data_IF_661093381971
#
_entry.id   IF_661093381971
#
_cell.length_a   1.000
_cell.length_b   1.000
_cell.length_c   1.000
_cell.angle_alpha   90.00
_cell.angle_beta   90.00
_cell.angle_gamma   90.00
#
_symmetry.space_group_name_H-M   'P 1'
#
loop_
_entity.id
_entity.type
_entity.pdbx_description
1 polymer ?
#
# COMPACT_ATOMS: atom_id res chain seq x y z
N UNK A 1 -2.47 -9.63 14.37
CA UNK A 1 -0.85 -8.76 14.34
C UNK A 1 0.22 -9.75 14.07
N UNK A 2 1.46 -9.70 13.72
CA UNK A 2 2.35 -10.17 13.55
C UNK A 2 3.70 -9.82 14.91
N UNK A 3 4.03 -10.53 15.71
CA UNK A 3 4.55 -9.79 16.39
C UNK A 3 5.76 -10.72 17.60
N UNK A 4 6.51 -10.24 18.79
CA UNK A 4 6.97 -11.12 19.46
C UNK A 4 6.54 -11.52 20.42
N UNK A 5 6.39 -12.40 21.16
CA UNK A 5 5.77 -13.02 22.37
C UNK A 5 6.28 -12.55 23.58
N UNK A 6 6.66 -11.47 23.92
CA UNK A 6 6.95 -10.56 25.03
C UNK A 6 5.77 -10.86 25.90
N UNK A 7 5.84 -11.03 27.65
CA UNK A 7 4.84 -10.84 28.52
C UNK A 7 3.93 -9.15 28.66
N UNK A 8 4.24 -8.32 28.23
CA UNK A 8 3.46 -7.23 27.86
C UNK A 8 2.49 -7.13 27.03
N UNK A 9 3.13 -7.67 25.56
CA UNK A 9 2.40 -7.61 24.40
C UNK A 9 1.55 -8.91 24.55
N UNK A 10 1.85 -10.21 25.15
CA UNK A 10 0.89 -11.46 25.22
C UNK A 10 -0.47 -10.97 25.86
N UNK A 11 -0.48 -9.88 27.15
CA UNK A 11 -0.77 -9.66 28.01
C UNK A 11 -2.15 -8.58 27.58
N UNK A 12 -1.66 -7.65 26.58
CA UNK A 12 -2.02 -6.45 26.19
C UNK A 12 -2.88 -7.31 24.90
N UNK A 13 -2.60 -7.97 23.97
CA UNK A 13 -3.24 -8.77 23.30
C UNK A 13 -4.52 -9.98 23.03
N UNK A 14 -3.91 -10.60 24.49
CA UNK A 14 -5.18 -11.78 25.37
C UNK A 14 -6.36 -10.39 25.93
N UNK A 15 -5.77 -9.21 26.77
CA UNK A 15 -6.95 -8.33 27.41
C UNK A 15 -8.14 -8.00 26.71
N UNK A 16 -7.47 -7.62 25.47
CA UNK A 16 -8.27 -7.03 23.93
C UNK A 16 -8.63 -7.84 23.08
N UNK A 17 -8.12 -8.89 23.11
CA UNK A 17 -9.04 -9.95 22.24
C UNK A 17 -8.51 -10.35 21.11
N UNK A 18 -7.15 -10.04 20.58
CA UNK A 18 -6.70 -9.11 19.54
C UNK A 18 -5.70 -10.42 18.79
N UNK A 19 -5.71 -11.28 17.62
CA UNK A 19 -5.27 -12.44 17.47
C UNK A 19 -3.69 -12.17 16.68
N UNK A 20 -3.13 -12.51 17.16
CA UNK A 20 -1.54 -12.70 16.74
C UNK A 20 -1.18 -14.11 16.15
N UNK A 21 -0.41 -13.08 15.32
CA UNK A 21 0.97 -14.36 14.73
C UNK A 21 2.08 -14.47 15.56
N UNK A 22 2.80 -15.19 16.90
CA UNK A 22 3.97 -14.66 17.49
C UNK A 22 5.12 -15.43 17.27
N UNK A 23 6.04 -14.55 17.04
CA UNK A 23 7.03 -14.85 16.92
C UNK A 23 8.19 -14.77 17.59
N UNK A 24 8.32 -15.70 18.73
CA UNK A 24 9.04 -15.87 19.70
C UNK A 24 10.62 -15.19 20.02
N UNK A 25 11.09 -14.67 20.75
CA UNK A 25 12.09 -14.60 20.38
C UNK A 25 13.29 -15.47 20.82
N UNK A 26 14.24 -16.28 19.99
CA UNK A 26 15.02 -17.33 21.05
C UNK A 26 15.85 -17.39 21.68
N UNK A 27 16.16 -16.20 21.64
CA UNK A 27 17.59 -15.97 23.04
C UNK A 27 16.50 -15.36 24.04
N UNK A 28 15.41 -15.90 24.20
CA UNK A 28 14.46 -14.87 25.41
C UNK A 28 15.20 -15.92 26.82
N UNK A 29 15.00 -14.96 27.60
CA UNK A 29 15.91 -15.71 29.24
C UNK A 29 14.37 -16.97 29.32
N UNK A 30 15.10 -18.32 29.46
CA UNK A 30 14.30 -19.64 29.89
C UNK A 30 13.16 -19.95 28.68
N UNK A 31 13.44 -19.71 27.46
CA UNK A 31 12.91 -19.67 26.68
C UNK A 31 11.01 -18.81 26.67
N UNK A 32 11.29 -17.95 28.00
CA UNK A 32 9.74 -17.47 28.21
C UNK A 32 8.98 -17.31 27.08
N UNK A 33 9.68 -16.77 25.69
CA UNK A 33 8.14 -16.44 24.95
C UNK A 33 7.86 -17.03 24.14
N UNK A 34 8.40 -18.25 24.06
CA UNK A 34 7.54 -19.66 23.23
C UNK A 34 6.40 -19.92 24.55
N UNK A 35 7.00 -20.39 25.83
CA UNK A 35 5.96 -20.48 26.82
C UNK A 35 5.12 -19.15 26.51
N UNK A 36 4.87 -18.18 26.92
CA UNK A 36 3.70 -16.72 26.90
C UNK A 36 2.59 -17.27 25.74
N UNK A 37 3.59 -17.30 24.29
CA UNK A 37 3.10 -17.62 22.84
C UNK A 37 1.81 -19.05 22.96
N UNK A 38 2.82 -20.21 23.47
CA UNK A 38 2.12 -21.45 23.48
C UNK A 38 0.48 -21.47 24.06
N UNK A 39 0.71 -20.37 25.35
CA UNK A 39 -0.40 -20.51 26.47
C UNK A 39 -1.43 -19.87 25.53
N UNK A 40 -1.14 -18.73 24.79
CA UNK A 40 -2.34 -18.20 23.92
C UNK A 40 -2.83 -19.10 22.60
N UNK A 41 -1.68 -19.76 21.85
CA UNK A 41 -2.15 -20.17 20.58
C UNK A 41 -2.88 -21.64 21.45
N UNK A 42 -2.95 -22.29 22.42
CA UNK A 42 -3.74 -23.34 22.79
C UNK A 42 -4.93 -22.85 23.50
N UNK A 43 -4.82 -21.79 23.79
CA UNK A 43 -6.23 -21.09 23.95
C UNK A 43 -6.98 -20.81 22.60
N UNK A 44 -6.52 -21.05 21.40
CA UNK A 44 -6.99 -20.53 20.16
C UNK A 44 -6.42 -18.98 19.99
N UNK A 45 -5.98 -18.29 20.68
CA UNK A 45 -6.25 -16.65 20.41
C UNK A 45 -4.81 -16.29 19.61
N UNK A 46 -4.68 -17.27 18.37
CA UNK A 46 -3.28 -17.11 17.72
C UNK A 46 -2.60 -18.55 16.90
N UNK A 47 -1.43 -17.84 16.18
CA UNK A 47 -0.42 -18.51 15.47
C UNK A 47 0.70 -18.59 16.42
N UNK A 48 1.82 -19.63 16.42
CA UNK A 48 3.13 -19.28 16.75
C UNK A 48 4.26 -20.01 15.59
N UNK A 49 4.98 -18.85 15.27
CA UNK A 49 5.88 -19.18 13.93
C UNK A 49 7.10 -18.70 14.77
N UNK A 50 8.15 -19.72 14.77
CA UNK A 50 9.63 -19.28 15.19
C UNK A 50 10.00 -18.96 14.44
N UNK A 51 11.32 -18.25 14.78
CA UNK A 51 11.92 -17.37 13.43
C UNK A 51 12.99 -18.52 12.71
N UNK A 52 13.39 -19.63 13.14
CA UNK A 52 13.85 -20.97 12.20
C UNK A 52 13.04 -21.65 11.14
N UNK A 53 11.53 -21.49 11.60
CA UNK A 53 10.57 -22.12 11.12
C UNK A 53 10.50 -21.09 9.60
N UNK A 54 9.91 -19.35 10.14
CA UNK A 54 9.98 -18.11 9.20
C UNK A 54 11.14 -18.31 8.01
N UNK A 55 12.51 -18.33 8.96
CA UNK A 55 13.85 -17.98 8.08
C UNK A 55 13.61 -19.61 6.83
N UNK A 56 13.58 -20.91 7.40
CA UNK A 56 13.69 -22.07 6.90
C UNK A 56 12.50 -22.04 5.33
N UNK A 57 11.08 -21.20 5.36
CA UNK A 57 10.35 -21.36 4.86
C UNK A 57 9.90 -20.02 4.82
N UNK A 58 10.03 -18.96 4.58
CA UNK A 58 9.22 -17.80 4.38
C UNK A 58 8.21 -17.73 3.27
N UNK A 59 7.97 -18.89 2.66
CA UNK A 59 6.83 -18.78 1.19
C UNK A 59 5.59 -19.24 2.15
N UNK A 60 6.11 -20.86 2.87
CA UNK A 60 5.08 -21.00 4.12
C UNK A 60 4.55 -20.24 4.87
N UNK A 61 5.42 -19.35 5.31
CA UNK A 61 4.96 -18.37 6.63
C UNK A 61 3.86 -17.46 5.53
N UNK A 62 4.13 -16.94 4.49
CA UNK A 62 3.28 -16.18 3.89
C UNK A 62 2.02 -16.64 3.51
N UNK A 63 1.85 -18.06 2.65
CA UNK A 63 0.69 -19.25 2.69
C UNK A 63 0.40 -19.03 3.93
N UNK A 64 0.24 -19.42 5.36
CA UNK A 64 -0.41 -19.54 6.38
C UNK A 64 -0.74 -18.10 6.61
N UNK A 65 -0.29 -17.35 6.23
CA UNK A 65 -0.76 -15.80 6.57
C UNK A 65 -1.81 -15.29 5.57
N UNK A 66 -1.57 -15.98 4.51
CA UNK A 66 -2.39 -15.36 3.75
C UNK A 66 -4.06 -16.07 3.68
N UNK A 67 -4.01 -17.72 4.00
CA UNK A 67 -4.62 -18.78 4.51
C UNK A 67 -5.47 -17.96 5.57
N UNK A 68 -5.21 -17.12 6.69
CA UNK A 68 -5.80 -17.35 7.82
C UNK A 68 -6.52 -15.19 7.46
N UNK A 69 -5.87 -15.02 6.68
CA UNK A 69 -6.39 -13.94 6.17
C UNK A 69 -7.84 -14.31 5.24
N UNK A 70 -7.82 -15.08 4.22
CA UNK A 70 -8.71 -15.75 3.55
C UNK A 70 -10.27 -16.44 4.55
N UNK A 71 -10.00 -17.04 5.52
CA UNK A 71 -10.60 -17.79 6.56
C UNK A 71 -11.06 -16.85 7.45
N UNK A 72 -12.36 -16.19 7.07
CA UNK A 72 -12.72 -15.33 8.03
C UNK A 72 -13.12 -16.05 9.69
N UNK A 73 -13.96 -16.96 9.05
CA UNK A 73 -14.10 -18.38 10.52
C UNK A 73 -12.91 -18.32 11.64
N UNK A 74 -12.24 -19.09 10.96
CA UNK A 74 -10.42 -18.53 11.85
C UNK A 74 -10.15 -17.64 12.65
N UNK A 75 -10.43 -16.33 12.36
CA UNK A 75 -9.86 -14.93 12.13
C UNK A 75 -10.35 -14.51 13.56
N UNK A 76 -12.13 -14.84 13.14
CA UNK A 76 -13.19 -14.49 14.53
C UNK A 76 -13.06 -14.94 15.57
N UNK A 77 -12.52 -16.56 15.39
CA UNK A 77 -12.10 -17.59 16.29
C UNK A 77 -11.40 -17.35 17.18
N UNK A 78 -10.11 -16.78 16.65
CA UNK A 78 -8.77 -15.95 17.01
C UNK A 78 -8.95 -14.79 18.22
N UNK A 79 -9.84 -14.04 17.99
CA UNK A 79 -10.58 -12.78 18.05
C UNK A 79 -10.68 -11.46 17.42
N UNK A 80 -10.45 -11.96 15.87
CA UNK A 80 -10.06 -10.82 15.18
C UNK A 80 -11.51 -10.00 15.24
N UNK A 81 -12.02 -8.75 14.87
CA UNK A 81 -12.58 -7.98 14.28
C UNK A 81 -12.44 -8.10 12.96
N UNK A 82 -13.40 -8.83 12.55
CA UNK A 82 -13.38 -8.92 10.86
C UNK A 82 -13.96 -8.05 10.34
N UNK A 83 -14.49 -6.43 9.89
CA UNK A 83 -15.76 -5.47 9.53
C UNK A 83 -15.36 -5.34 7.98
N UNK A 84 -17.12 -5.92 7.55
CA UNK A 84 -17.28 -6.05 6.17
C UNK A 84 -17.57 -4.26 6.07
N UNK A 85 -16.95 -4.24 4.69
CA UNK A 85 -17.18 -2.63 4.51
C UNK A 85 -18.78 -2.31 4.36
N UNK A 86 -19.06 -1.59 4.51
CA UNK A 86 -20.95 -1.32 4.57
C UNK A 86 -21.43 -0.62 3.49
N UNK A 87 -20.59 -0.09 2.67
CA UNK A 87 -20.82 0.74 1.66
C UNK A 87 -20.91 -0.73 -0.23
N UNK A 88 -22.24 -0.72 -0.02
CA UNK A 88 -22.14 -2.12 -1.14
C UNK A 88 -21.80 -1.83 -2.79
N UNK A 89 -21.57 0.03 -2.77
CA UNK A 89 -21.02 0.27 -4.15
C UNK A 89 -19.53 0.29 -4.36
N UNK A 90 -18.94 1.16 -3.07
CA UNK A 90 -17.55 1.34 -3.47
C UNK A 90 -17.03 0.05 -3.60
N UNK A 91 -16.37 -0.41 -4.00
CA UNK A 91 -14.95 -1.13 -3.98
C UNK A 91 -14.00 -0.62 -3.52
N UNK A 92 -13.43 -1.48 -2.39
CA UNK A 92 -12.24 -1.32 -1.94
C UNK A 92 -11.38 -1.77 -2.53
N UNK A 93 -10.27 -0.98 -2.46
CA UNK A 93 -8.72 -1.42 -3.13
C UNK A 93 -7.38 -0.66 -2.74
N UNK A 94 -8.05 -0.20 -1.59
CA UNK A 94 -6.60 0.33 -0.45
C UNK A 94 -6.03 -0.88 -0.21
N UNK A 95 -4.31 -0.45 -0.33
CA UNK A 95 -3.36 -1.68 0.42
C UNK A 95 -3.04 -0.87 1.55
N UNK A 96 -3.22 -1.08 2.84
CA UNK A 96 -2.05 -0.40 3.98
C UNK A 96 -2.60 -1.37 4.97
N UNK A 97 -1.45 -1.65 5.93
CA UNK A 97 -1.53 -1.72 7.10
C UNK A 97 -1.19 -1.10 8.27
N UNK A 98 -1.69 -0.89 9.43
CA UNK A 98 -0.97 -0.19 11.04
C UNK A 98 -0.54 -1.10 11.46
N UNK A 99 0.38 -0.83 12.45
CA UNK A 99 1.34 -1.55 13.40
C UNK A 99 1.38 -0.50 14.86
N UNK A 100 1.07 -1.39 15.63
CA UNK A 100 1.12 -0.63 16.83
C UNK A 100 0.87 1.32 17.12
N UNK A 101 -0.37 1.27 15.96
CA UNK A 101 -0.60 2.74 16.07
C UNK A 101 0.53 3.36 15.90
N UNK A 102 1.40 3.01 15.41
CA UNK A 102 2.77 4.27 15.31
C UNK A 102 3.57 3.85 14.00
N UNK A 103 3.70 2.53 13.15
CA UNK A 103 4.46 2.11 11.89
C UNK A 103 2.77 2.22 10.74
N UNK A 104 2.89 2.84 9.69
CA UNK A 104 2.15 2.49 8.47
C UNK A 104 2.94 1.58 7.33
N UNK A 105 2.03 0.74 6.52
CA UNK A 105 2.85 0.02 5.46
C UNK A 105 1.89 0.41 4.75
N UNK A 106 2.32 0.84 3.56
CA UNK A 106 1.12 1.63 2.34
C UNK A 106 2.11 0.60 1.01
N UNK A 107 1.14 -0.07 0.28
CA UNK A 107 1.87 -0.64 -0.80
C UNK A 107 0.58 -0.08 -2.08
N UNK A 108 1.53 -0.42 -3.27
CA UNK A 108 0.48 -0.32 -4.87
C UNK A 108 0.52 -1.71 -5.02
N UNK A 109 1.27 -3.10 -4.68
CA UNK A 109 1.08 -4.33 -4.57
C UNK A 109 0.24 -4.73 -4.21
N UNK A 110 -0.99 -5.61 -4.59
CA UNK A 110 -1.69 -7.08 -3.93
C UNK A 110 -0.96 -7.63 -3.15
N UNK A 111 -1.42 -8.09 -1.94
CA UNK A 111 -0.54 -9.24 -0.94
C UNK A 111 -0.57 -10.35 -1.70
N UNK A 112 0.11 -10.80 -2.72
CA UNK A 112 0.05 -12.06 -3.58
C UNK A 112 1.06 -12.45 -4.11
N UNK A 113 1.35 -13.66 -4.36
CA UNK A 113 2.43 -14.42 -5.09
C UNK A 113 2.77 -13.42 -6.12
N UNK A 114 2.05 -13.44 -7.06
CA UNK A 114 2.56 -12.57 -8.35
C UNK A 114 3.63 -11.67 -8.09
N UNK A 115 2.66 -10.57 -7.00
CA UNK A 115 2.88 -9.16 -6.86
C UNK A 115 4.08 -9.10 -5.88
N UNK A 116 4.62 -10.27 -5.60
CA UNK A 116 6.40 -10.44 -4.59
C UNK A 116 7.24 -11.14 -5.23
N UNK A 117 7.00 -11.55 -6.79
CA UNK A 117 7.33 -12.82 -7.58
C UNK A 117 8.28 -12.18 -8.96
N UNK A 118 7.28 -11.33 -9.78
CA UNK A 118 7.01 -10.79 -10.99
C UNK A 118 6.72 -9.93 -11.51
N UNK A 119 6.20 -8.52 -10.12
CA UNK A 119 5.85 -7.02 -10.58
C UNK A 119 7.21 -6.47 -9.97
N UNK A 120 6.86 -5.16 -10.42
CA UNK A 120 7.94 -4.32 -9.89
C UNK A 120 6.45 -3.58 -9.30
N UNK A 121 7.12 -2.85 -7.88
CA UNK A 121 5.80 -2.44 -6.99
C UNK A 121 6.61 -1.98 -6.45
N UNK A 122 5.97 -0.90 -5.15
CA UNK A 122 6.72 0.19 -4.07
C UNK A 122 6.07 -0.70 -3.06
N UNK A 123 6.85 -0.39 -1.13
CA UNK A 123 6.36 -0.31 -0.31
C UNK A 123 6.82 0.80 0.50
N UNK A 124 6.07 1.49 0.84
CA UNK A 124 6.25 2.51 1.65
C UNK A 124 6.24 1.87 3.10
N UNK A 125 7.09 2.10 3.86
CA UNK A 125 7.03 2.02 5.39
C UNK A 125 7.09 3.11 6.42
N UNK A 126 6.67 3.73 6.71
CA UNK A 126 6.49 4.77 7.36
C UNK A 126 6.25 5.48 8.93
N UNK A 127 7.11 6.09 10.14
CA UNK A 127 6.56 6.21 11.66
C UNK A 127 5.58 7.52 11.56
N UNK A 128 5.18 8.33 10.24
CA UNK A 128 4.77 9.50 10.23
C UNK A 128 3.94 9.62 10.67
N UNK A 129 3.52 10.38 12.08
CA UNK A 129 2.26 10.18 13.03
C UNK A 129 1.14 10.62 12.32
N UNK A 130 1.09 11.52 11.72
CA UNK A 130 -0.01 12.59 10.60
C UNK A 130 -0.75 11.14 9.30
N UNK A 131 0.52 10.46 8.80
CA UNK A 131 0.01 9.17 7.82
C UNK A 131 -0.73 8.15 8.79
N UNK A 132 0.12 7.98 9.77
CA UNK A 132 -0.89 7.01 10.34
C UNK A 132 -2.23 6.78 11.23
N UNK A 133 -2.49 8.07 11.81
CA UNK A 133 -3.51 8.78 12.61
C UNK A 133 -4.93 8.83 11.16
N UNK A 134 -3.97 9.56 10.03
CA UNK A 134 -4.69 9.50 9.24
C UNK A 134 -5.43 8.47 8.47
N UNK A 135 -4.65 7.46 8.67
CA UNK A 135 -4.87 5.62 8.05
C UNK A 135 -5.72 5.08 9.22
N UNK A 136 -5.74 5.45 10.52
CA UNK A 136 -6.82 4.93 11.78
C UNK A 136 -7.64 5.33 11.76
N UNK A 137 -8.28 6.79 11.39
CA UNK A 137 -9.37 7.32 11.33
C UNK A 137 -9.99 6.90 9.85
N UNK A 138 -9.11 6.47 8.66
CA UNK A 138 -9.94 5.85 7.48
C UNK A 138 -10.53 4.79 8.23
N UNK A 139 -9.57 3.78 8.59
CA UNK A 139 -9.90 2.53 8.95
C UNK A 139 -11.30 2.36 9.59
N UNK A 140 -11.61 3.36 11.21
CA UNK A 140 -12.62 3.33 11.90
C UNK A 140 -13.61 3.73 11.00
N UNK A 141 -13.46 4.76 10.13
CA UNK A 141 -14.85 5.45 8.99
C UNK A 141 -15.07 4.43 8.23
N UNK A 142 -14.41 3.29 7.60
CA UNK A 142 -14.84 2.89 6.90
C UNK A 142 -15.60 1.32 7.55
N UNK A 143 -14.90 1.45 8.37
CA UNK A 143 -15.59 -0.41 9.42
C UNK A 143 -16.80 0.35 9.86
N UNK A 144 -16.61 1.44 10.23
CA UNK A 144 -18.09 1.96 11.14
C UNK A 144 -19.44 2.34 9.84
N UNK A 145 -18.83 2.33 8.77
CA UNK A 145 -19.99 2.62 7.21
C UNK A 145 -20.23 4.54 7.61
N UNK A 146 -19.29 4.85 8.19
CA UNK A 146 -19.43 6.54 8.14
C UNK A 146 -18.76 7.64 7.11
N UNK A 147 -19.08 8.43 6.65
CA UNK A 147 -18.55 9.59 5.68
C UNK A 147 -17.21 10.18 6.79
N UNK A 148 -15.98 9.65 5.62
CA UNK A 148 -14.88 10.44 6.11
C UNK A 148 -15.40 12.04 6.08
N UNK A 149 -14.71 12.71 7.45
CA UNK A 149 -14.84 14.42 7.96
C UNK A 149 -14.70 15.00 6.90
N UNK A 150 -15.27 15.91 6.29
CA UNK A 150 -15.01 17.09 5.30
C UNK A 150 -14.11 18.07 5.86
N UNK A 151 -13.90 18.60 6.86
CA UNK A 151 -13.48 19.68 7.49
C UNK A 151 -11.94 19.62 8.10
N UNK A 152 -11.50 18.14 8.55
CA UNK A 152 -10.55 17.72 9.07
C UNK A 152 -9.77 16.34 8.31
N UNK A 153 -9.48 16.61 6.81
CA UNK A 153 -8.52 16.13 6.12
C UNK A 153 -7.48 15.01 6.82
N UNK A 154 -7.25 13.70 6.18
CA UNK A 154 -6.83 12.68 6.79
C UNK A 154 -5.70 13.08 7.12
N UNK A 155 -4.48 13.91 6.96
CA UNK A 155 -3.57 14.71 7.06
C UNK A 155 -3.32 15.33 5.35
N UNK A 156 -2.30 16.25 5.43
CA UNK A 156 -2.21 16.19 3.55
C UNK A 156 -1.37 15.60 2.98
N UNK A 157 -0.96 14.50 3.53
CA UNK A 157 -0.07 13.53 2.87
C UNK A 157 -0.58 12.43 2.55
N UNK A 158 -2.14 12.15 2.50
CA UNK A 158 -2.98 11.16 2.66
C UNK A 158 -3.81 11.63 1.23
N UNK A 159 -3.82 10.99 -0.22
CA UNK A 159 -4.75 11.21 -0.91
C UNK A 159 -5.73 9.86 -0.74
N UNK A 160 -6.65 10.34 -0.70
CA UNK A 160 -8.06 8.94 -0.19
C UNK A 160 -9.14 8.90 -1.25
N UNK A 161 -9.38 8.11 -2.13
CA UNK A 161 -10.61 8.32 -3.33
C UNK A 161 -11.89 7.49 -2.62
N UNK A 162 -12.54 7.82 -2.99
CA UNK A 162 -13.55 8.51 -4.22
C UNK A 162 -13.48 9.78 -4.28
N UNK A 163 -13.25 10.52 -2.93
CA UNK A 163 -13.96 11.78 -2.04
C UNK A 163 -12.75 12.79 -2.56
N UNK A 164 -11.69 12.50 -2.63
CA UNK A 164 -10.54 13.73 -3.02
C UNK A 164 -9.77 13.34 -4.44
N UNK A 165 -9.26 11.89 -4.42
CA UNK A 165 -7.83 11.33 -5.55
C UNK A 165 -8.16 12.45 -6.56
N UNK A 166 -9.62 12.29 -7.78
CA UNK A 166 -9.07 13.10 -8.91
C UNK A 166 -8.72 14.41 -8.22
N UNK A 167 -9.65 14.71 -7.64
CA UNK A 167 -8.58 16.54 -7.36
C UNK A 167 -7.59 16.77 -7.02
N UNK A 168 -6.71 15.71 -5.96
CA UNK A 168 -5.73 15.91 -5.46
C UNK A 168 -4.70 15.53 -6.83
N UNK A 169 -4.79 14.16 -7.31
CA UNK A 169 -4.19 13.51 -8.41
C UNK A 169 -3.60 15.50 -9.41
N UNK A 170 -4.82 15.43 -9.85
CA UNK A 170 -5.20 16.52 -10.64
C UNK A 170 -4.20 17.61 -10.48
N UNK A 171 -4.32 17.76 -9.33
CA UNK A 171 -3.84 19.28 -8.69
C UNK A 171 -2.30 19.12 -8.98
N UNK A 172 -1.72 17.90 -8.25
CA UNK A 172 -0.41 17.48 -8.72
C UNK A 172 0.46 17.55 -9.85
N UNK A 173 -0.31 17.47 -11.01
CA UNK A 173 -0.28 17.08 -12.61
C UNK A 173 -0.36 18.51 -12.66
N UNK A 174 -1.01 19.14 -12.64
CA UNK A 174 -1.30 20.83 -13.08
C UNK A 174 -0.42 21.71 -12.31
N UNK A 175 0.24 21.30 -10.80
CA UNK A 175 1.13 21.88 -10.39
C UNK A 175 2.57 21.66 -11.04
N UNK A 176 2.73 21.03 -11.91
CA UNK A 176 4.08 20.56 -12.29
C UNK A 176 5.02 21.85 -13.15
N UNK A 177 6.22 21.79 -12.72
CA UNK A 177 7.25 22.83 -13.48
C UNK A 177 7.99 22.15 -14.27
N UNK A 178 8.79 21.44 -14.19
CA UNK A 178 9.36 20.84 -15.07
C UNK A 178 9.58 19.45 -15.65
N UNK A 179 8.78 18.16 -14.99
CA UNK A 179 8.79 17.21 -15.00
C UNK A 179 7.67 16.42 -14.36
N UNK A 180 7.25 15.30 -14.82
CA UNK A 180 6.26 14.58 -14.58
C UNK A 180 6.29 12.80 -15.25
N UNK A 181 6.63 12.06 -14.33
CA UNK A 181 6.72 10.59 -14.41
C UNK A 181 5.74 9.59 -14.18
N UNK A 182 5.24 8.81 -14.85
CA UNK A 182 4.27 8.21 -14.22
C UNK A 182 4.62 6.21 -14.72
N UNK A 183 4.56 5.82 -13.51
CA UNK A 183 4.16 4.14 -13.21
C UNK A 183 2.85 4.15 -13.32
N UNK A 184 2.17 3.65 -14.26
CA UNK A 184 0.87 2.89 -14.30
C UNK A 184 0.34 2.37 -15.17
N UNK A 185 0.18 0.99 -15.65
CA UNK A 185 -0.39 0.44 -16.51
C UNK A 185 -2.03 0.06 -16.73
N UNK A 186 -2.53 1.24 -15.65
CA UNK A 186 -3.81 1.65 -16.08
C UNK A 186 -4.40 2.81 -16.41
N UNK A 187 -3.27 3.84 -16.91
CA UNK A 187 -3.64 5.37 -17.44
C UNK A 187 -4.51 5.04 -18.17
N UNK A 188 -5.57 5.53 -18.17
CA UNK A 188 -7.01 5.74 -19.26
C UNK A 188 -7.86 6.82 -18.28
N UNK A 189 -7.63 7.66 -17.83
CA UNK A 189 -8.40 8.69 -16.68
C UNK A 189 -8.73 9.94 -18.47
N UNK A 190 -9.70 10.26 -18.84
CA UNK A 190 -9.28 10.97 -20.63
C UNK A 190 -9.13 12.46 -19.73
N UNK A 191 -9.41 13.14 -18.67
CA UNK A 191 -8.96 14.32 -18.13
C UNK A 191 -7.91 14.58 -17.66
N UNK A 192 -7.34 13.46 -17.06
CA UNK A 192 -5.38 13.05 -16.83
C UNK A 192 -4.94 13.00 -18.18
N UNK A 193 -5.65 12.32 -18.88
CA UNK A 193 -4.72 12.43 -20.25
C UNK A 193 -4.64 13.46 -20.96
N UNK A 194 -5.79 13.99 -21.15
CA UNK A 194 -5.77 15.47 -21.58
C UNK A 194 -4.82 16.64 -20.70
N UNK A 195 -4.77 16.66 -19.45
CA UNK A 195 -4.19 17.60 -18.82
C UNK A 195 -2.59 17.48 -19.15
N UNK A 196 -2.10 15.66 -18.98
CA UNK A 196 -0.86 15.25 -19.57
C UNK A 196 -0.53 15.96 -20.73
N UNK A 197 -1.28 15.89 -21.60
CA UNK A 197 -0.83 16.62 -23.32
C UNK A 197 -1.13 17.90 -23.18
N UNK A 198 -1.92 18.90 -22.22
CA UNK A 198 -1.49 19.84 -22.11
C UNK A 198 -0.50 20.21 -22.00
N UNK A 199 0.26 19.80 -20.30
CA UNK A 199 1.62 19.99 -19.45
C UNK A 199 3.11 19.43 -20.85
N UNK A 200 2.68 18.56 -21.44
CA UNK A 200 3.55 18.13 -22.65
C UNK A 200 3.50 19.17 -23.64
N UNK A 201 2.60 20.14 -24.23
CA UNK A 201 2.62 20.76 -25.14
C UNK A 201 3.15 22.44 -24.05
N UNK A 202 2.58 22.74 -23.14
CA UNK A 202 3.78 23.64 -22.58
C UNK A 202 4.81 23.44 -21.98
N UNK A 203 6.06 22.18 -22.80
CA UNK A 203 7.44 22.00 -22.29
C UNK A 203 7.45 21.17 -21.12
N UNK A 204 6.13 21.00 -20.41
CA UNK A 204 6.63 19.69 -19.23
C UNK A 204 7.53 18.53 -19.85
N UNK A 205 8.36 18.18 -19.28
CA UNK A 205 9.12 16.74 -19.45
C UNK A 205 7.84 15.83 -19.04
N UNK A 206 6.76 15.04 -19.87
CA UNK A 206 6.65 13.62 -19.66
C UNK A 206 6.76 12.75 -20.01
N UNK A 207 6.88 11.51 -18.67
CA UNK A 207 6.59 10.23 -19.60
C UNK A 207 6.27 9.19 -18.55
N UNK A 208 5.56 8.22 -19.32
CA UNK A 208 4.84 6.98 -19.21
C UNK A 208 5.25 5.68 -19.27
N UNK A 209 5.65 5.26 -17.91
CA UNK A 209 5.71 3.54 -18.07
C UNK A 209 4.81 2.77 -17.89
N UNK A 210 3.80 2.58 -18.86
CA UNK A 210 2.67 2.11 -19.15
C UNK A 210 2.55 0.23 -18.78
N UNK A 211 1.79 -0.22 -20.38
CA UNK A 211 1.47 -1.56 -19.82
C UNK A 211 2.61 -2.77 -20.55
N UNK A 212 3.58 -1.98 -21.26
CA UNK A 212 4.71 -2.10 -21.99
C UNK A 212 5.94 -3.65 -21.12
N UNK A 213 5.69 -4.83 -21.98
CA UNK A 213 6.68 -5.41 -20.99
C UNK A 213 8.18 -5.41 -20.42
N UNK A 214 8.32 -5.43 -19.71
CA UNK A 214 9.79 -5.26 -19.63
C UNK A 214 10.68 -6.72 -19.09
N UNK A 215 11.04 -6.96 -20.02
CA UNK A 215 12.43 -7.85 -19.41
C UNK A 215 12.19 -8.92 -18.15
N UNK A 216 11.23 -9.51 -18.15
CA UNK A 216 11.21 -10.30 -16.75
C UNK A 216 10.22 -9.62 -15.58
N UNK A 217 9.76 -8.83 -15.83
CA UNK A 217 9.13 -7.89 -14.76
C UNK A 217 7.84 -7.14 -15.72
N UNK A 218 7.01 -7.19 -14.68
CA UNK A 218 5.59 -6.54 -14.94
C UNK A 218 5.19 -5.27 -14.58
N UNK A 219 5.53 -4.25 -14.82
CA UNK A 219 5.11 -3.01 -14.42
C UNK A 219 3.37 -2.58 -13.30
N UNK A 220 3.28 -3.05 -12.50
CA UNK A 220 2.19 -3.12 -11.79
C UNK A 220 2.42 -2.14 -11.01
N UNK A 221 3.01 -1.56 -10.14
CA UNK A 221 2.89 -0.66 -9.03
C UNK A 221 2.38 1.29 -9.99
N UNK A 222 1.52 2.09 -9.07
CA UNK A 222 1.17 2.81 -9.15
C UNK A 222 2.08 4.28 -8.67
N UNK A 223 2.93 4.32 -9.57
CA UNK A 223 3.53 5.96 -8.74
C UNK A 223 3.62 6.81 -9.46
N UNK A 224 3.40 8.00 -9.06
CA UNK A 224 3.79 9.34 -10.28
C UNK A 224 4.63 10.35 -9.60
N UNK A 225 5.94 10.59 -9.80
CA UNK A 225 6.88 11.57 -9.43
C UNK A 225 6.76 13.08 -10.12
N UNK A 226 6.69 14.43 -9.33
CA UNK A 226 6.55 15.44 -10.25
C UNK A 226 7.70 15.95 -9.37
N UNK A 227 8.45 16.87 -10.77
CA UNK A 227 9.24 17.74 -10.90
C UNK A 227 10.46 17.29 -9.76
N UNK A 228 10.73 15.44 -9.29
CA UNK A 228 11.86 15.20 -8.67
C UNK A 228 11.86 15.56 -7.14
N UNK A 229 10.68 16.13 -7.00
CA UNK A 229 10.92 16.72 -5.40
C UNK A 229 9.34 15.97 -4.95
N UNK A 230 8.38 15.33 -5.60
CA UNK A 230 7.69 14.57 -4.96
C UNK A 230 7.64 13.36 -5.69
N UNK A 231 6.78 12.02 -4.84
CA UNK A 231 6.17 11.40 -5.67
C UNK A 231 4.70 10.55 -5.06
N UNK A 232 4.56 10.36 -5.36
CA UNK A 232 2.76 9.77 -4.90
C UNK A 232 2.96 7.94 -5.15
N UNK A 233 2.64 7.19 -3.80
CA UNK A 233 2.62 5.38 -3.77
C UNK A 233 1.56 5.74 -3.29
N UNK A 234 0.57 4.82 -3.74
CA UNK A 234 -0.57 3.85 -3.23
C UNK A 234 -1.09 2.60 -4.09
N UNK A 235 -1.81 2.47 -4.18
CA UNK A 235 -2.97 1.77 -4.58
C UNK A 235 -4.03 2.69 -5.70
N UNK A 236 -4.08 3.73 -5.79
CA UNK A 236 -4.81 5.02 -6.87
C UNK A 236 -4.00 4.71 -8.33
N UNK A 237 -4.80 3.58 -8.86
CA UNK A 237 -4.65 4.03 -10.45
C UNK A 237 -4.67 4.92 -11.38
N UNK A 238 -4.64 5.75 -12.10
CA UNK A 238 -4.94 6.93 -13.17
C UNK A 238 -6.47 6.75 -14.19
N UNK A 239 -6.92 6.18 -13.70
CA UNK A 239 -8.20 5.22 -14.20
C UNK A 239 -9.26 6.17 -13.38
N UNK A 240 -10.96 6.27 -14.27
CA UNK A 240 -11.55 6.98 -13.70
C UNK A 240 -12.35 6.21 -12.63
N UNK A 241 -12.48 4.65 -13.11
CA UNK A 241 -12.79 3.76 -11.89
C UNK A 241 -11.85 3.44 -10.76
N UNK A 242 -10.90 4.25 -10.60
CA UNK A 242 -9.81 4.07 -9.45
C UNK A 242 -10.05 5.54 -9.11
N UNK A 243 -9.96 7.06 -9.31
CA UNK A 243 -10.55 7.99 -8.90
C UNK A 243 -11.40 8.16 -8.49
N UNK A 244 -12.71 7.49 -8.66
CA UNK A 244 -13.89 8.26 -8.45
C UNK A 244 -15.06 7.34 -7.99
N UNK A 245 -14.53 5.68 -7.83
CA UNK A 245 -15.30 4.39 -7.66
C UNK A 245 -14.86 3.88 -6.60
N UNK A 246 -13.78 4.09 -6.28
CA UNK A 246 -12.64 2.85 -5.50
C UNK A 246 -12.64 3.73 -4.16
N UNK A 247 -12.56 2.83 -3.02
CA UNK A 247 -11.69 3.19 -1.74
C UNK A 247 -10.30 3.14 -1.97
N UNK A 248 -9.53 4.09 -2.31
CA UNK A 248 -8.30 3.87 -2.60
C UNK A 248 -7.14 5.02 -1.56
N UNK A 249 -6.10 4.77 -1.64
CA UNK A 249 -4.88 5.06 -0.35
C UNK A 249 -3.70 5.17 -1.59
N UNK A 250 -3.81 6.18 -1.10
CA UNK A 250 -1.81 6.89 -1.76
C UNK A 250 -1.25 7.73 -1.08
N UNK A 251 -0.12 8.01 -0.49
CA UNK A 251 0.98 8.76 0.01
C UNK A 251 1.57 9.54 -0.43
N UNK A 252 1.62 10.92 -0.54
CA UNK A 252 2.71 11.94 -0.67
C UNK A 252 3.93 12.03 -0.14
N UNK A 253 5.08 11.38 -0.90
CA UNK A 253 6.26 11.50 -0.34
C UNK A 253 6.71 12.66 -0.54
N UNK A 254 7.66 13.57 0.07
CA UNK A 254 8.17 14.79 0.09
C UNK A 254 9.94 14.50 0.29
N UNK A 255 9.98 13.33 1.13
CA UNK A 255 11.62 13.08 1.65
C UNK A 255 12.51 12.91 0.61
N UNK A 256 13.75 13.77 0.56
CA UNK A 256 14.23 14.30 -0.74
C UNK A 256 15.09 12.73 -1.07
N UNK A 257 15.73 11.83 -0.36
CA UNK A 257 16.09 10.75 -0.31
C UNK A 257 15.57 9.60 -1.01
N UNK A 258 14.25 9.48 -0.13
CA UNK A 258 13.24 8.89 -0.86
C UNK A 258 12.66 9.08 -2.26
N UNK A 259 12.51 10.48 -2.58
CA UNK A 259 12.09 10.81 -3.82
C UNK A 259 13.20 10.89 -5.26
N UNK A 260 14.35 10.66 -4.40
CA UNK A 260 15.76 10.29 -5.35
C UNK A 260 15.52 8.25 -5.63
N UNK A 261 15.57 7.93 -4.54
CA UNK A 261 15.87 6.58 -4.81
C UNK A 261 14.47 6.54 -6.16
N UNK A 262 13.52 6.60 -5.71
CA UNK A 262 12.09 6.36 -6.61
C UNK A 262 12.70 6.83 -8.31
N UNK A 263 12.92 8.15 -8.34
CA UNK A 263 13.48 8.49 -9.40
C UNK A 263 14.09 7.69 -10.23
N UNK A 264 15.23 7.14 -9.17
CA UNK A 264 16.33 6.08 -9.64
C UNK A 264 15.81 4.85 -10.36
N UNK A 265 14.94 4.53 -9.72
CA UNK A 265 14.39 3.05 -9.80
C UNK A 265 13.45 3.05 -10.96
N UNK A 266 12.87 4.05 -11.12
CA UNK A 266 11.49 4.40 -12.47
C UNK A 266 12.89 4.91 -13.87
N UNK A 267 13.76 5.38 -13.89
CA UNK A 267 14.85 5.85 -14.52
C UNK A 267 15.72 4.32 -15.20
N UNK A 268 15.82 3.47 -14.06
CA UNK A 268 16.01 1.98 -14.29
C UNK A 268 15.17 1.32 -15.24
N UNK A 269 13.61 1.56 -14.52
CA UNK A 269 12.96 0.88 -15.20
C UNK A 269 12.69 1.03 -16.82
N UNK A 270 12.47 2.49 -17.03
CA UNK A 270 12.40 3.29 -18.25
C UNK A 270 14.21 2.74 -18.99
N UNK A 271 14.84 2.59 -18.61
CA UNK A 271 16.05 2.52 -19.54
C UNK A 271 15.97 1.04 -19.94
N UNK A 272 15.61 -0.16 -19.35
CA UNK A 272 14.77 -1.56 -20.04
C UNK A 272 13.79 -1.53 -20.62
N UNK A 273 12.89 -0.51 -20.57
CA UNK A 273 11.90 -0.68 -21.67
C UNK A 273 11.90 0.04 -23.01
N UNK A 274 13.19 0.70 -23.13
CA UNK A 274 13.48 1.43 -24.49
C UNK A 274 12.59 2.74 -24.94
N UNK A 275 13.12 3.09 -25.85
CA UNK A 275 12.12 4.37 -26.39
C UNK A 275 10.48 4.56 -25.94
N UNK A 276 10.03 3.40 -26.18
CA UNK A 276 8.44 3.33 -25.97
C UNK A 276 7.97 4.06 -24.25
N UNK A 277 8.58 4.55 -23.91
CA UNK A 277 8.43 5.09 -22.45
C UNK A 277 7.80 6.15 -22.37
N UNK A 278 7.60 7.12 -23.88
CA UNK A 278 6.88 8.50 -23.66
C UNK A 278 5.47 8.49 -24.74
N UNK A 279 4.82 7.30 -24.38
CA UNK A 279 3.45 7.53 -25.37
C UNK A 279 2.50 7.77 -23.94
N UNK A 280 1.10 8.41 -24.38
CA UNK A 280 0.47 8.59 -23.63
C UNK A 280 -0.67 7.45 -24.77
N UNK A 281 -1.60 7.69 -24.06
CA UNK A 281 -2.83 6.39 -24.57
C UNK A 281 -3.61 7.03 -25.52
N UNK A 282 -2.82 6.95 -26.52
CA UNK A 282 -3.74 7.30 -27.86
C UNK A 282 -2.94 7.95 -29.37
N UNK A 283 -1.50 8.09 -28.44
CA UNK A 283 -0.37 8.93 -29.42
C UNK A 283 -0.68 7.97 -30.45
N UNK A 284 0.02 8.23 -31.66
CA UNK A 284 0.04 7.30 -32.34
C UNK A 284 1.70 6.69 -32.95
N UNK A 285 1.72 5.35 -33.07
CA UNK A 285 2.98 4.68 -32.71
C UNK A 285 3.79 5.27 -34.03
N UNK A 286 5.11 5.53 -34.12
CA UNK A 286 5.69 5.76 -35.72
C UNK A 286 6.23 4.74 -36.23
#
# INVERSE_FOLDING_TARGET
VVCRAGATTISELTAIGLPAVYLPFPAAADDHQTHNARAVVEAGGGLMVTDAELLADPAAFSKTLAGLLADRHALEEMGAVVTRYADPVVKYHAKYLVADESTAVITTLNPTKKCFTHTWDAVLITPDPSVVKGLLTLFKADGAGVPLPSRRPLGRRLIVGPERSRAEIRGLIAGAKHSIRILDHKLSDPDLVALLRERRAEGITVTVLGKQPMRGVTPHGKMLIVDETRAVLGSTALSTLSLDFRREVSVVVHEPALVKQLNMSYQQLTAKAGAAATHLPGDRIA
#
